data_IF_600358725425
#
_entry.id   IF_600358725425
#
_cell.length_a   1.000
_cell.length_b   1.000
_cell.length_c   1.000
_cell.angle_alpha   90.00
_cell.angle_beta   90.00
_cell.angle_gamma   90.00
#
_symmetry.space_group_name_H-M   'P 1'
#
loop_
_entity.id
_entity.type
_entity.pdbx_description
1 polymer ?
#
# COMPACT_ATOMS: atom_id res chain seq x y z
N UNK A 1 -0.59 -1.64 1.26
CA UNK A 1 0.50 -3.05 1.19
C UNK A 1 1.50 -2.39 0.87
N UNK A 2 2.80 -3.46 0.56
CA UNK A 2 3.89 -2.82 0.17
C UNK A 2 4.62 -3.94 -0.21
N UNK A 3 5.19 -4.39 -1.39
CA UNK A 3 6.05 -5.43 -1.92
C UNK A 3 7.12 -5.02 -2.64
N UNK A 4 8.51 -6.05 -2.37
CA UNK A 4 9.95 -6.12 -2.94
C UNK A 4 9.88 -7.05 -2.90
N UNK A 5 11.38 -6.67 -3.51
CA UNK A 5 12.22 -7.91 -3.91
C UNK A 5 13.80 -7.60 -3.70
N UNK A 6 14.65 -8.56 -3.68
CA UNK A 6 16.09 -8.66 -3.33
C UNK A 6 16.47 -7.97 -2.05
N UNK A 7 17.74 -8.83 -2.15
CA UNK A 7 18.15 -8.76 -0.37
C UNK A 7 18.07 -7.10 0.24
N UNK A 8 18.94 -6.17 -0.26
CA UNK A 8 18.71 -4.96 0.32
C UNK A 8 17.15 -4.23 0.24
N UNK A 9 16.88 -4.54 -0.35
CA UNK A 9 14.68 -4.02 -0.39
C UNK A 9 14.14 -4.81 0.09
N UNK A 10 14.37 -6.23 0.27
CA UNK A 10 13.66 -6.69 1.71
C UNK A 10 14.23 -6.11 2.87
N UNK A 11 15.67 -6.13 3.54
CA UNK A 11 16.13 -5.54 5.09
C UNK A 11 15.55 -4.29 5.03
N UNK A 12 15.78 -3.28 4.05
CA UNK A 12 14.75 -2.09 4.11
C UNK A 12 13.41 -2.11 4.51
N UNK A 13 12.68 -3.14 3.95
CA UNK A 13 11.07 -3.20 4.29
C UNK A 13 10.96 -3.45 5.75
N UNK A 14 11.89 -4.45 5.92
CA UNK A 14 11.83 -4.78 7.61
C UNK A 14 12.00 -4.09 8.57
N UNK A 15 13.20 -3.34 8.34
CA UNK A 15 13.47 -1.95 9.17
C UNK A 15 12.47 -0.55 8.97
N UNK A 16 11.80 -0.51 7.97
CA UNK A 16 10.27 0.32 8.03
C UNK A 16 9.49 -0.26 8.49
N UNK A 17 8.97 -1.60 8.28
CA UNK A 17 8.24 -2.05 9.30
C UNK A 17 8.15 -1.66 10.40
N UNK A 18 9.42 -2.09 11.12
CA UNK A 18 9.95 -2.22 12.40
C UNK A 18 9.83 -0.68 12.89
N UNK A 19 9.91 0.01 12.23
CA UNK A 19 10.09 1.82 12.52
C UNK A 19 8.49 2.12 12.68
N UNK A 20 7.58 1.40 11.78
CA UNK A 20 6.39 2.09 11.29
C UNK A 20 5.33 1.57 12.57
N UNK A 21 5.51 0.08 13.24
CA UNK A 21 4.78 -0.36 14.11
C UNK A 21 4.90 -0.59 15.23
N UNK A 22 5.18 0.93 15.43
CA UNK A 22 5.37 1.65 16.76
C UNK A 22 4.20 2.71 17.08
N UNK A 23 3.90 3.11 15.47
CA UNK A 23 2.71 4.07 15.53
C UNK A 23 1.36 3.49 15.58
N UNK A 24 0.51 4.10 16.08
CA UNK A 24 -0.92 4.26 15.98
C UNK A 24 -1.81 3.76 15.10
N UNK A 25 -1.42 4.57 13.99
CA UNK A 25 -1.37 4.58 12.74
C UNK A 25 -1.64 2.83 12.16
N UNK A 26 -0.36 2.30 12.29
CA UNK A 26 0.03 1.40 11.65
C UNK A 26 -0.31 0.06 12.41
N UNK A 27 -0.99 0.21 13.40
CA UNK A 27 -1.63 -1.11 14.12
C UNK A 27 -2.40 -2.00 13.50
N UNK A 28 -1.86 -3.02 13.49
CA UNK A 28 -2.39 -4.30 12.57
C UNK A 28 -1.94 -4.52 11.53
N UNK A 29 -0.61 -3.44 11.26
CA UNK A 29 0.54 -4.01 10.32
C UNK A 29 1.73 -5.48 10.03
N UNK A 30 1.04 -6.28 9.16
CA UNK A 30 1.65 -7.47 9.10
C UNK A 30 2.96 -7.17 7.95
N UNK A 31 4.06 -8.53 8.48
CA UNK A 31 4.73 -8.12 7.63
C UNK A 31 5.68 -9.88 7.45
N UNK A 32 5.50 -10.68 6.06
CA UNK A 32 6.38 -11.57 6.12
C UNK A 32 6.90 -11.31 4.56
N UNK A 33 8.10 -12.28 4.86
CA UNK A 33 8.96 -12.90 3.63
C UNK A 33 8.70 -14.44 3.51
N UNK A 34 7.40 -15.45 3.89
CA UNK A 34 7.24 -16.22 3.85
C UNK A 34 6.68 -16.98 2.48
N UNK A 35 6.81 -17.45 1.60
CA UNK A 35 6.09 -17.37 0.01
C UNK A 35 4.76 -18.30 0.48
N UNK A 36 3.93 -19.13 1.44
CA UNK A 36 2.68 -19.54 1.52
C UNK A 36 2.03 -18.04 2.17
N UNK A 37 2.47 -17.60 2.92
CA UNK A 37 2.08 -16.43 3.39
C UNK A 37 1.68 -15.05 2.33
N UNK A 38 2.75 -14.96 1.79
CA UNK A 38 2.45 -14.03 0.01
C UNK A 38 1.62 -14.94 -0.47
N UNK A 39 1.61 -16.14 -0.75
CA UNK A 39 0.18 -17.01 -1.06
C UNK A 39 -1.01 -16.25 -1.08
N UNK A 40 -1.32 -16.15 0.31
CA UNK A 40 -2.60 -15.76 0.85
C UNK A 40 -2.79 -13.95 0.18
N UNK A 41 -1.72 -13.25 0.52
CA UNK A 41 -1.82 -12.00 0.06
C UNK A 41 -1.97 -11.59 -1.23
N UNK A 42 -0.86 -12.03 -2.29
CA UNK A 42 -1.07 -11.47 -3.21
C UNK A 42 -0.90 -12.95 -4.33
N UNK A 43 -1.97 -13.55 -4.23
CA UNK A 43 -1.67 -14.52 -5.28
C UNK A 43 -1.56 -14.87 -6.58
N UNK A 44 -1.98 -13.60 -7.39
CA UNK A 44 -1.94 -13.68 -8.86
C UNK A 44 0.18 -13.17 -9.33
N UNK A 45 0.55 -12.46 -7.85
CA UNK A 45 2.25 -12.01 -7.88
C UNK A 45 3.17 -13.33 -7.66
N UNK A 46 2.13 -14.28 -6.75
CA UNK A 46 2.93 -15.51 -6.75
C UNK A 46 3.04 -16.68 -7.79
N UNK A 47 1.41 -16.44 -8.61
CA UNK A 47 1.55 -17.05 -9.26
C UNK A 47 2.80 -17.39 -10.92
N UNK A 48 3.26 -18.58 -10.92
CA UNK A 48 4.08 -18.56 -11.68
C UNK A 48 5.79 -18.21 -11.81
N UNK A 49 5.72 -17.63 -10.57
CA UNK A 49 6.87 -17.05 -10.03
C UNK A 49 7.95 -18.27 -10.32
N UNK A 50 8.85 -18.13 -10.83
CA UNK A 50 10.28 -19.02 -10.89
C UNK A 50 11.64 -18.14 -10.40
N UNK A 51 11.53 -16.83 -9.84
CA UNK A 51 12.99 -16.58 -9.19
C UNK A 51 12.96 -17.13 -7.91
N UNK A 52 14.24 -17.50 -7.79
CA UNK A 52 14.71 -17.71 -6.31
C UNK A 52 15.18 -15.86 -5.40
N UNK A 53 14.71 -15.39 -6.13
CA UNK A 53 15.28 -14.11 -5.43
C UNK A 53 14.08 -13.32 -4.33
N UNK A 54 15.32 -13.32 -3.27
CA UNK A 54 14.03 -12.69 -1.69
C UNK A 54 13.22 -11.75 -2.25
N UNK A 55 12.10 -12.08 -1.42
CA UNK A 55 10.52 -11.35 -1.44
C UNK A 55 10.16 -10.68 -0.20
N UNK A 56 9.76 -9.59 0.08
CA UNK A 56 8.73 -9.69 1.41
C UNK A 56 7.59 -8.83 1.32
N UNK A 57 6.62 -8.70 1.98
CA UNK A 57 5.43 -7.93 1.69
C UNK A 57 4.97 -7.22 3.24
N UNK A 58 4.48 -6.18 3.12
CA UNK A 58 3.04 -5.61 4.07
C UNK A 58 2.15 -5.67 3.77
N UNK A 59 1.34 -6.12 5.03
CA UNK A 59 -0.42 -5.60 4.87
C UNK A 59 -0.98 -5.23 6.07
N UNK A 60 -1.62 -4.16 5.44
CA UNK A 60 -2.55 -3.51 6.81
C UNK A 60 -3.96 -3.64 5.98
N UNK A 61 -4.86 -4.38 6.74
CA UNK A 61 -6.34 -4.31 6.62
C UNK A 61 -7.48 -2.99 6.64
N UNK A 62 -6.28 -2.04 7.77
CA UNK A 62 -7.43 -0.86 8.18
C UNK A 62 -6.85 -0.13 6.77
N UNK A 63 -5.80 -0.46 5.87
CA UNK A 63 -5.52 0.64 5.11
C UNK A 63 -6.28 1.30 3.95
N UNK A 64 -6.54 2.74 3.83
CA UNK A 64 -7.36 3.18 3.04
C UNK A 64 -6.63 3.35 1.38
N UNK A 65 -7.20 3.07 0.37
CA UNK A 65 -6.55 3.46 -0.80
C UNK A 65 -6.67 4.48 -1.10
N UNK A 66 -6.30 5.48 -1.70
CA UNK A 66 -6.19 6.85 -2.28
C UNK A 66 -6.94 7.15 -3.61
N UNK A 67 -8.34 6.85 -4.46
CA UNK A 67 -8.56 6.83 -5.89
C UNK A 67 -7.71 8.44 -5.93
N UNK A 68 -7.05 8.71 -6.45
CA UNK A 68 -6.74 10.29 -6.76
C UNK A 68 -7.37 10.88 -7.87
N UNK A 69 -7.50 10.35 -8.93
CA UNK A 69 -8.63 10.08 -10.23
C UNK A 69 -9.85 11.20 -9.84
N UNK A 70 -10.57 10.00 -8.85
CA UNK A 70 -11.80 10.42 -8.32
C UNK A 70 -11.84 11.76 -7.25
N UNK A 71 -10.29 11.81 -6.70
CA UNK A 71 -10.73 12.61 -5.66
C UNK A 71 -9.92 14.23 -6.52
N UNK A 72 -9.61 13.89 -7.58
CA UNK A 72 -9.29 15.16 -8.47
C UNK A 72 -10.32 15.82 -9.01
N UNK A 73 -11.63 14.95 -9.77
CA UNK A 73 -12.71 15.21 -10.18
C UNK A 73 -13.62 15.85 -8.93
N UNK A 74 -13.42 15.34 -7.95
CA UNK A 74 -14.15 15.98 -6.89
C UNK A 74 -13.91 17.01 -6.29
N UNK A 75 -12.30 17.61 -6.68
CA UNK A 75 -12.08 18.87 -6.36
C UNK A 75 -12.60 20.19 -7.40
N UNK A 76 -12.23 19.45 -8.46
CA UNK A 76 -13.10 20.34 -9.65
C UNK A 76 -14.25 20.55 -9.75
N UNK A 77 -15.29 19.74 -9.36
CA UNK A 77 -16.75 19.97 -9.32
C UNK A 77 -16.96 21.18 -8.25
N UNK A 78 -15.84 20.28 -7.10
CA UNK A 78 -16.18 22.24 -6.00
C UNK A 78 -16.51 22.96 -6.02
N UNK A 79 -14.68 23.38 -6.80
CA UNK A 79 -14.43 24.55 -7.73
C UNK A 79 -15.45 25.33 -8.22
N UNK A 80 -16.17 24.46 -9.25
CA UNK A 80 -17.31 24.80 -10.02
C UNK A 80 -18.55 25.33 -9.58
N UNK A 81 -19.09 24.35 -8.69
CA UNK A 81 -20.42 24.48 -7.55
C UNK A 81 -19.99 25.82 -6.45
N UNK A 82 -18.88 26.33 -6.47
CA UNK A 82 -18.27 27.47 -5.82
C UNK A 82 -18.19 28.85 -6.18
N UNK A 83 -17.83 28.30 -7.59
CA UNK A 83 -17.62 29.63 -8.80
C UNK A 83 -18.86 30.34 -9.25
N UNK A 84 -19.85 29.23 -8.96
CA UNK A 84 -21.50 29.64 -9.55
C UNK A 84 -22.01 30.27 -8.16
N UNK A 85 -21.49 30.26 -7.43
CA UNK A 85 -22.31 30.92 -6.11
C UNK A 85 -22.14 32.33 -6.00
N UNK A 86 -20.61 32.69 -6.44
CA UNK A 86 -20.25 34.33 -6.11
C UNK A 86 -20.85 35.51 -7.80
N UNK A 87 -21.93 34.77 -7.98
CA UNK A 87 -22.73 35.06 -9.52
C UNK A 87 -24.06 35.42 -9.41
N UNK A 88 -24.45 35.13 -8.19
CA UNK A 88 -26.21 36.03 -7.56
C UNK A 88 -26.02 37.13 -6.57
#
# INVERSE_FOLDING_TARGET
MSLVEGEKNVEFLKKRFKALSDIPMFQGMEYSEDPEKLKEWIPLVMEGRTSNDPIAATKIDSGTDVNFGALTRMLFDHLERKKCRDQL
#
